data_IF_328085580780
#
_entry.id   IF_328085580780
#
_cell.length_a   1.000
_cell.length_b   1.000
_cell.length_c   1.000
_cell.angle_alpha   90.00
_cell.angle_beta   90.00
_cell.angle_gamma   90.00
#
_symmetry.space_group_name_H-M   'P 1'
#
loop_
_entity.id
_entity.type
_entity.pdbx_description
1 polymer ?
#
# COMPACT_ATOMS: atom_id res chain seq x y z
N UNK A 1 -6.82 -8.91 -7.31
CA UNK A 1 -6.28 -8.50 -5.91
C UNK A 1 -5.81 -9.42 -5.13
N UNK A 2 -4.80 -9.27 -4.64
CA UNK A 2 -4.57 -10.95 -3.74
C UNK A 2 -4.49 -10.63 -1.98
N UNK A 3 -5.25 -11.37 -1.67
CA UNK A 3 -5.25 -11.60 -0.34
C UNK A 3 -4.13 -12.81 0.69
N UNK A 4 -3.91 -12.34 1.49
CA UNK A 4 -3.09 -12.76 2.42
C UNK A 4 -3.90 -13.41 3.74
N UNK A 5 -3.47 -14.73 3.93
CA UNK A 5 -4.41 -14.93 5.47
C UNK A 5 -2.54 -15.78 6.00
N UNK A 6 -2.80 -15.09 7.47
CA UNK A 6 -1.14 -15.28 8.11
C UNK A 6 -1.60 -15.33 9.58
N UNK A 7 -0.59 -16.18 9.93
CA UNK A 7 -0.29 -16.21 11.64
C UNK A 7 1.10 -15.33 11.62
N UNK A 8 0.95 -14.40 12.92
CA UNK A 8 2.15 -12.96 12.67
C UNK A 8 2.12 -12.94 14.53
N UNK A 9 3.75 -13.07 14.72
CA UNK A 9 3.93 -13.49 15.76
C UNK A 9 4.79 -11.49 15.99
N UNK A 10 3.97 -11.05 17.16
CA UNK A 10 4.36 -9.26 17.41
C UNK A 10 5.97 -9.64 17.89
N UNK A 11 6.71 -7.84 17.89
CA UNK A 11 7.80 -8.21 18.81
C UNK A 11 7.63 -8.50 20.48
N UNK A 12 6.19 -7.99 20.81
CA UNK A 12 6.08 -8.65 22.49
C UNK A 12 5.83 -10.60 22.60
N UNK A 13 6.10 -11.13 21.05
CA UNK A 13 5.92 -12.36 21.70
C UNK A 13 4.26 -12.93 21.35
N UNK A 14 3.57 -11.98 21.28
CA UNK A 14 1.80 -12.51 21.24
C UNK A 14 1.57 -12.79 19.79
N UNK A 15 0.94 -13.93 19.65
CA UNK A 15 0.72 -14.02 17.93
C UNK A 15 -0.72 -13.55 17.91
N UNK A 16 -1.17 -13.41 16.75
CA UNK A 16 -2.37 -13.06 15.87
C UNK A 16 -2.58 -13.07 14.36
N UNK A 17 -3.81 -14.07 13.71
CA UNK A 17 -4.00 -13.97 12.75
C UNK A 17 -4.23 -12.86 11.89
N UNK A 18 -4.62 -12.77 10.59
CA UNK A 18 -4.19 -11.58 9.92
C UNK A 18 -5.33 -12.25 8.70
N UNK A 19 -5.99 -11.43 8.26
CA UNK A 19 -6.29 -11.37 6.49
C UNK A 19 -6.10 -10.05 6.41
N UNK A 20 -5.67 -9.76 5.13
CA UNK A 20 -4.96 -8.61 4.86
C UNK A 20 -4.83 -8.24 2.85
N UNK A 21 -5.47 -7.43 2.09
CA UNK A 21 -4.94 -7.34 1.20
C UNK A 21 -3.82 -6.62 0.56
N UNK A 22 -3.28 -7.17 -0.03
CA UNK A 22 -1.68 -7.13 -0.52
C UNK A 22 -1.80 -5.25 -1.09
N UNK A 23 -1.53 -4.51 -0.53
CA UNK A 23 -1.26 -3.51 -1.46
C UNK A 23 -0.18 -2.36 -2.08
N UNK A 24 1.04 -3.52 -1.41
CA UNK A 24 2.20 -2.75 -1.91
C UNK A 24 3.04 -4.32 -1.08
N UNK A 25 3.83 -5.11 -2.39
CA UNK A 25 4.78 -6.57 -1.91
C UNK A 25 5.65 -5.66 -1.96
N UNK A 26 6.72 -6.52 -0.55
CA UNK A 26 8.00 -5.87 -0.60
C UNK A 26 8.58 -5.77 -2.28
N UNK A 27 9.44 -4.89 -2.59
CA UNK A 27 10.12 -4.77 -3.71
C UNK A 27 11.31 -4.46 -3.36
N UNK A 28 12.19 -4.99 -3.98
CA UNK A 28 14.06 -5.06 -3.67
C UNK A 28 13.91 -3.56 -4.59
N UNK A 29 13.67 -3.46 -5.39
CA UNK A 29 13.49 -2.06 -6.79
C UNK A 29 12.43 -0.99 -6.06
N UNK A 30 13.51 0.08 -6.88
CA UNK A 30 12.85 1.88 -6.59
C UNK A 30 11.81 1.69 -7.91
N UNK A 31 10.37 1.92 -7.42
CA UNK A 31 9.91 2.16 -8.57
C UNK A 31 9.21 3.90 -8.47
N UNK A 32 9.15 4.68 -9.96
CA UNK A 32 8.56 5.94 -10.08
C UNK A 32 8.91 6.42 -11.63
N UNK A 33 8.50 7.33 -11.80
CA UNK A 33 8.61 7.68 -13.19
C UNK A 33 9.68 8.60 -13.80
N UNK A 34 10.54 8.23 -14.46
CA UNK A 34 11.78 8.31 -15.21
C UNK A 34 11.22 9.56 -15.66
N UNK A 35 12.02 11.05 -15.09
CA UNK A 35 11.13 12.46 -15.30
C UNK A 35 12.94 12.98 -16.04
N UNK A 36 13.97 12.22 -15.94
CA UNK A 36 15.29 13.16 -16.66
C UNK A 36 15.07 13.40 -17.75
N UNK A 37 14.43 13.55 -19.23
CA UNK A 37 13.96 14.01 -20.30
C UNK A 37 13.30 15.01 -20.17
N UNK A 38 12.64 15.49 -19.15
CA UNK A 38 11.50 16.49 -18.91
C UNK A 38 12.08 18.23 -18.63
N UNK A 39 12.42 19.10 -19.74
CA UNK A 39 12.48 20.35 -19.18
C UNK A 39 11.75 21.21 -18.00
N UNK A 40 12.26 21.77 -17.36
CA UNK A 40 11.86 22.46 -16.32
C UNK A 40 10.27 22.57 -16.60
N UNK A 41 9.91 23.63 -17.30
CA UNK A 41 8.35 24.01 -17.61
C UNK A 41 7.60 22.72 -17.85
N UNK A 42 7.86 21.66 -18.74
CA UNK A 42 6.87 20.78 -18.65
C UNK A 42 7.04 19.78 -17.11
N UNK A 43 8.34 19.55 -16.41
CA UNK A 43 8.48 19.28 -15.39
C UNK A 43 7.25 19.62 -14.09
N UNK A 44 7.31 21.56 -14.08
CA UNK A 44 6.71 21.54 -13.21
C UNK A 44 4.81 21.49 -13.43
N UNK A 45 4.66 21.50 -14.75
CA UNK A 45 2.91 21.23 -15.03
C UNK A 45 3.16 19.74 -14.88
N UNK A 46 3.60 19.01 -14.77
CA UNK A 46 3.31 17.53 -14.28
C UNK A 46 3.46 17.40 -12.85
N UNK A 47 4.24 17.75 -12.35
CA UNK A 47 4.23 17.55 -10.96
C UNK A 47 3.17 17.99 -10.32
N UNK A 48 2.65 19.34 -10.75
CA UNK A 48 1.38 19.80 -10.18
C UNK A 48 0.08 19.40 -10.06
N UNK A 49 0.20 18.51 -11.76
CA UNK A 49 -1.21 17.76 -12.13
C UNK A 49 -0.70 16.93 -11.64
N UNK A 50 0.39 15.93 -11.87
CA UNK A 50 0.58 14.60 -10.63
C UNK A 50 -0.03 14.67 -8.98
N UNK A 51 0.41 15.61 -8.71
CA UNK A 51 0.05 16.38 -7.28
C UNK A 51 -1.67 16.41 -6.97
N UNK A 52 -2.29 16.76 -8.28
CA UNK A 52 -3.77 16.57 -7.72
C UNK A 52 -4.70 15.03 -8.15
N UNK A 53 -3.94 15.30 -9.34
CA UNK A 53 -4.57 13.41 -9.10
C UNK A 53 -4.40 12.48 -8.27
N UNK A 54 -3.60 12.92 -7.31
CA UNK A 54 -2.98 11.71 -6.19
C UNK A 54 -3.86 12.43 -4.96
N UNK A 55 -4.37 14.02 -4.55
CA UNK A 55 -4.99 14.17 -3.95
C UNK A 55 -6.31 13.76 -4.08
N UNK A 56 -6.91 13.66 -5.18
CA UNK A 56 -8.08 13.52 -5.54
C UNK A 56 -8.26 11.37 -5.90
N UNK A 57 -7.21 10.96 -6.00
CA UNK A 57 -7.16 9.36 -5.48
C UNK A 57 -7.54 9.37 -3.86
N UNK A 58 -6.75 10.15 -3.38
CA UNK A 58 -6.51 9.67 -2.02
C UNK A 58 -7.73 9.91 -1.37
N UNK A 59 -8.71 11.14 -1.36
CA UNK A 59 -10.01 11.71 -1.00
C UNK A 59 -10.96 10.37 -0.86
N UNK A 60 -10.87 9.74 -2.51
CA UNK A 60 -11.69 8.92 -2.62
C UNK A 60 -11.78 7.98 -2.09
N UNK A 61 -10.69 7.45 -1.75
CA UNK A 61 -9.58 5.98 -1.51
C UNK A 61 -10.33 6.66 -0.23
N UNK A 62 -10.10 7.10 0.74
CA UNK A 62 -10.53 7.43 2.33
C UNK A 62 -11.66 7.30 2.09
N UNK A 63 -13.00 8.07 1.61
CA UNK A 63 -14.21 7.96 1.72
C UNK A 63 -14.68 6.14 1.83
N UNK A 64 -14.35 5.69 0.60
CA UNK A 64 -14.22 4.49 0.46
C UNK A 64 -14.00 3.38 1.69
N UNK A 65 -12.46 3.87 2.19
CA UNK A 65 -12.43 2.98 3.78
C UNK A 65 -13.07 3.53 4.73
N UNK A 66 -13.72 4.73 4.64
CA UNK A 66 -14.44 4.87 5.94
C UNK A 66 -15.97 4.44 5.93
N UNK A 67 -16.23 3.89 4.69
CA UNK A 67 -17.91 3.05 4.37
C UNK A 67 -17.61 1.49 4.88
N UNK A 68 -16.26 1.10 4.91
CA UNK A 68 -16.20 -0.21 5.54
C UNK A 68 -15.59 -0.09 7.60
N UNK A 69 -15.05 1.26 7.79
CA UNK A 69 -14.13 0.95 8.87
C UNK A 69 -12.98 0.80 9.03
N UNK A 70 -12.60 1.15 7.69
CA UNK A 70 -11.19 1.05 7.62
C UNK A 70 -10.21 1.87 7.50
N UNK A 71 -10.31 2.90 7.68
CA UNK A 71 -9.82 4.19 8.00
C UNK A 71 -8.33 3.60 9.16
N UNK A 72 -8.52 3.51 10.21
CA UNK A 72 -7.33 3.06 10.60
C UNK A 72 -6.44 1.57 10.50
N UNK A 73 -6.73 1.11 9.74
CA UNK A 73 -6.48 -0.55 9.37
C UNK A 73 -5.70 -0.78 8.16
N UNK A 74 -4.70 0.26 8.11
CA UNK A 74 -3.44 0.36 7.74
C UNK A 74 -2.31 -0.43 8.61
N UNK A 75 -2.32 -1.47 7.76
CA UNK A 75 -1.00 -2.07 8.65
C UNK A 75 -0.01 -2.69 7.80
N UNK A 76 1.86 -2.43 8.34
CA UNK A 76 2.63 -2.97 7.45
C UNK A 76 3.00 -4.29 8.26
N UNK A 77 3.67 -5.46 8.08
CA UNK A 77 3.89 -6.78 8.44
C UNK A 77 5.28 -6.95 7.84
N UNK A 78 6.32 -7.39 8.90
CA UNK A 78 7.58 -7.79 8.61
C UNK A 78 7.18 -9.41 7.82
N UNK A 79 7.76 -9.68 6.93
CA UNK A 79 7.54 -10.85 6.44
C UNK A 79 8.12 -12.19 7.14
N UNK A 80 9.24 -11.82 7.65
CA UNK A 80 9.84 -12.91 8.36
C UNK A 80 9.23 -13.11 9.65
N UNK A 81 8.39 -12.35 10.01
CA UNK A 81 7.07 -12.40 11.26
C UNK A 81 5.99 -13.02 10.81
N UNK A 82 6.25 -13.36 9.61
CA UNK A 82 4.56 -14.20 9.34
C UNK A 82 4.76 -15.72 9.39
N UNK A 83 3.85 -16.43 9.39
CA UNK A 83 3.83 -17.84 9.11
C UNK A 83 2.13 -18.58 8.73
N UNK A 84 2.38 -19.89 8.35
CA UNK A 84 1.29 -20.03 7.69
C UNK A 84 0.11 -19.76 6.73
N UNK A 85 1.50 -18.85 6.05
CA UNK A 85 1.15 -18.08 4.60
C UNK A 85 -0.13 -18.92 3.74
N UNK A 86 -1.52 -18.22 3.52
CA UNK A 86 -2.43 -18.40 2.64
C UNK A 86 -2.53 -17.53 1.83
N UNK A 87 -2.58 -17.78 0.25
CA UNK A 87 -2.61 -16.68 -0.98
C UNK A 87 -3.86 -17.15 -1.96
N UNK A 88 -4.46 -16.02 -1.76
CA UNK A 88 -6.28 -16.15 -2.50
C UNK A 88 -5.65 -15.28 -3.79
N UNK A 89 -6.39 -15.43 -5.02
CA UNK A 89 -6.77 -14.42 -6.03
C UNK A 89 -8.13 -13.36 -6.06
N UNK A 90 -8.61 -12.45 -5.70
CA UNK A 90 -9.86 -11.81 -5.63
C UNK A 90 -9.97 -11.05 -6.77
#
# INVERSE_FOLDING_TARGET
MKLLEFSYTKEDGSVSNRAVIELIAPSKFIEGWDVSNLDNQTFAEFSQSMGELRRKQHEETMALLADFDLKHNYRRFKPESMKDIQVEYV
#
